data_IF_075758588773
#
_entry.id   IF_075758588773
#
_cell.length_a   1.000
_cell.length_b   1.000
_cell.length_c   1.000
_cell.angle_alpha   90.00
_cell.angle_beta   90.00
_cell.angle_gamma   90.00
#
_symmetry.space_group_name_H-M   'P 1'
#
loop_
_entity.id
_entity.type
_entity.pdbx_description
1 polymer ?
#
# COMPACT_ATOMS: atom_id res chain seq x y z
N UNK A 1 -15.59 -4.69 -18.60
CA UNK A 1 -15.43 -3.76 -17.99
C UNK A 1 -15.02 -4.33 -16.76
N UNK A 2 -13.74 -3.81 -16.19
CA UNK A 2 -12.89 -4.08 -15.35
C UNK A 2 -13.20 -3.36 -14.48
N UNK A 3 -13.39 -3.19 -13.16
CA UNK A 3 -13.03 -2.35 -12.02
C UNK A 3 -12.15 -2.43 -11.14
N UNK A 4 -11.99 -0.74 -11.30
CA UNK A 4 -10.68 -1.32 -9.80
C UNK A 4 -11.19 0.29 -8.90
N UNK A 5 -10.24 0.02 -7.77
CA UNK A 5 -9.89 1.52 -7.08
C UNK A 5 -8.91 2.13 -7.73
N UNK A 6 -8.39 3.90 -7.81
CA UNK A 6 -7.91 4.30 -7.92
C UNK A 6 -7.53 4.99 -6.42
N UNK A 7 -6.00 5.52 -6.36
CA UNK A 7 -6.08 5.88 -5.20
C UNK A 7 -4.84 7.12 -5.53
N UNK A 8 -5.14 8.41 -4.97
CA UNK A 8 -4.18 9.61 -5.29
C UNK A 8 -3.07 10.08 -4.12
N UNK A 9 -1.21 9.57 -4.76
CA UNK A 9 -0.66 9.57 -3.55
C UNK A 9 0.75 9.85 -3.71
N UNK A 10 1.12 10.42 -2.96
CA UNK A 10 2.81 11.19 -2.62
C UNK A 10 3.92 10.15 -3.02
N UNK A 11 3.42 8.26 -2.74
CA UNK A 11 4.45 7.86 -1.97
C UNK A 11 4.80 7.12 -3.78
N UNK A 12 6.29 6.75 -3.63
CA UNK A 12 7.03 6.40 -4.82
C UNK A 12 6.49 5.16 -4.97
N UNK A 13 6.67 4.26 -6.41
CA UNK A 13 6.44 3.10 -7.38
C UNK A 13 7.30 2.36 -6.14
N UNK A 14 8.59 2.62 -5.79
CA UNK A 14 9.51 1.83 -5.27
C UNK A 14 8.92 1.13 -3.76
N UNK A 15 8.31 2.55 -3.55
CA UNK A 15 8.22 2.31 -1.62
C UNK A 15 6.84 1.39 -1.68
N UNK A 16 6.24 1.96 -2.69
CA UNK A 16 4.38 1.09 -2.78
C UNK A 16 5.25 -0.38 -3.07
N UNK A 17 5.72 -0.86 -4.12
CA UNK A 17 5.99 -1.96 -4.23
C UNK A 17 6.49 -2.87 -3.46
N UNK A 18 8.09 -2.34 -2.39
CA UNK A 18 8.55 -2.62 -1.38
C UNK A 18 7.39 -2.81 -0.10
N UNK A 19 6.43 -2.54 -0.26
CA UNK A 19 5.27 -2.24 1.01
C UNK A 19 4.55 -3.47 0.41
N UNK A 20 4.32 -3.94 -0.49
CA UNK A 20 3.31 -4.94 -0.92
C UNK A 20 2.01 -3.90 -1.16
N UNK A 21 1.89 -3.06 -0.67
CA UNK A 21 0.81 -2.11 -0.21
C UNK A 21 0.24 -0.65 -0.78
N UNK A 22 -0.53 -0.43 -0.89
CA UNK A 22 -0.86 1.35 -0.44
C UNK A 22 -1.62 1.62 0.40
N UNK A 23 -1.50 2.53 1.33
CA UNK A 23 -2.11 2.50 2.70
C UNK A 23 -2.76 3.72 2.56
N UNK A 24 -3.25 4.01 4.14
CA UNK A 24 -3.49 5.11 4.93
C UNK A 24 -4.92 5.69 4.05
N UNK A 25 -6.00 5.31 3.55
CA UNK A 25 -6.97 5.34 2.82
C UNK A 25 -8.32 5.75 3.87
N UNK A 26 -8.91 6.56 3.83
CA UNK A 26 -10.45 6.76 3.92
C UNK A 26 -11.24 5.73 2.73
N UNK A 27 -11.81 4.93 3.05
CA UNK A 27 -12.11 4.09 2.21
C UNK A 27 -12.95 2.79 3.25
N UNK A 28 -14.34 2.57 2.97
CA UNK A 28 -14.95 1.28 3.60
C UNK A 28 -14.35 -0.41 2.83
N UNK A 29 -13.83 -0.91 3.70
CA UNK A 29 -13.01 -2.32 3.44
C UNK A 29 -13.62 -2.78 2.81
N UNK A 30 -15.42 -3.26 3.04
CA UNK A 30 -16.35 -4.07 1.93
C UNK A 30 -15.95 -3.50 0.65
N UNK A 31 -16.31 -2.53 0.40
CA UNK A 31 -16.23 -2.18 -0.72
C UNK A 31 -14.52 -1.95 -1.49
N UNK A 32 -13.60 -2.59 -0.78
CA UNK A 32 -12.57 -2.73 -1.65
C UNK A 32 -12.39 -4.02 -2.32
N UNK A 33 -13.05 -5.42 -1.25
CA UNK A 33 -12.98 -6.39 -1.60
C UNK A 33 -13.53 -6.84 -2.80
N UNK A 34 -14.61 -5.94 -3.43
CA UNK A 34 -15.50 -6.00 -4.24
C UNK A 34 -14.11 -5.71 -5.24
N UNK A 35 -13.56 -4.97 -5.69
CA UNK A 35 -12.49 -4.96 -6.50
C UNK A 35 -11.21 -5.73 -6.54
N UNK A 36 -10.89 -6.02 -8.05
CA UNK A 36 -9.82 -6.82 -8.45
C UNK A 36 -8.62 -6.05 -8.52
N UNK A 37 -8.58 -4.71 -8.77
CA UNK A 37 -7.48 -4.09 -9.02
C UNK A 37 -7.19 -2.86 -8.34
N UNK A 38 -6.12 -2.19 -7.84
CA UNK A 38 -5.56 -0.66 -7.18
C UNK A 38 -5.09 0.26 -8.67
N UNK A 39 -5.00 1.25 -8.18
CA UNK A 39 -4.30 1.77 -9.38
C UNK A 39 -3.80 3.34 -8.40
N UNK A 40 -2.33 3.23 -8.56
CA UNK A 40 -1.71 4.29 -8.00
C UNK A 40 -1.50 5.45 -8.98
N UNK A 41 -1.97 6.43 -8.40
CA UNK A 41 -2.17 7.90 -9.08
C UNK A 41 -0.93 9.17 -8.37
N UNK A 42 -0.43 9.80 -9.18
CA UNK A 42 0.66 10.35 -8.55
C UNK A 42 0.10 11.95 -8.06
N UNK A 43 0.28 11.87 -6.70
CA UNK A 43 -0.24 13.44 -6.57
C UNK A 43 1.22 14.62 -6.38
N UNK A 44 0.88 14.86 -7.90
CA UNK A 44 2.07 15.95 -7.90
C UNK A 44 2.50 16.81 -7.14
N UNK A 45 1.25 17.65 -6.93
CA UNK A 45 0.95 18.57 -5.80
C UNK A 45 1.82 18.87 -4.99
N UNK A 46 1.59 17.49 -3.56
CA UNK A 46 2.62 17.16 -2.67
C UNK A 46 3.57 17.10 -2.63
N UNK A 47 4.36 18.35 -1.55
CA UNK A 47 6.14 18.46 -1.39
C UNK A 47 6.22 17.09 -1.38
N UNK A 48 6.35 16.57 -0.48
CA UNK A 48 6.89 15.22 -0.31
C UNK A 48 6.66 14.04 -1.56
N UNK A 49 6.11 14.43 -2.93
CA UNK A 49 5.93 13.44 -3.97
C UNK A 49 7.03 13.33 -4.47
N UNK A 50 7.47 12.01 -5.18
CA UNK A 50 8.46 12.35 -6.30
C UNK A 50 8.08 12.80 -7.75
N UNK A 51 9.13 13.65 -8.44
CA UNK A 51 9.00 14.44 -9.44
C UNK A 51 9.21 13.34 -10.90
N UNK A 52 9.03 12.32 -10.75
CA UNK A 52 9.10 10.60 -11.36
C UNK A 52 8.04 11.16 -12.72
N UNK A 53 6.48 11.14 -12.15
CA UNK A 53 5.67 11.41 -13.33
C UNK A 53 4.97 12.76 -12.86
N UNK A 54 4.12 12.99 -13.79
CA UNK A 54 2.66 14.22 -13.57
C UNK A 54 2.02 13.88 -12.97
N UNK A 55 1.54 15.36 -12.45
CA UNK A 55 0.48 15.14 -11.62
C UNK A 55 -0.82 14.29 -12.45
N UNK A 56 -1.62 13.40 -11.29
CA UNK A 56 -2.61 13.00 -11.86
C UNK A 56 -2.43 12.06 -13.16
N UNK A 57 -1.38 11.32 -13.43
CA UNK A 57 -0.96 9.98 -14.17
C UNK A 57 -0.84 8.51 -13.40
N UNK A 58 -1.31 7.94 -13.33
CA UNK A 58 -1.49 6.64 -13.12
C UNK A 58 -0.34 6.16 -13.20
N UNK A 59 0.45 5.09 -12.27
CA UNK A 59 2.21 4.98 -12.37
C UNK A 59 2.34 3.47 -11.77
N UNK A 60 1.15 3.10 -11.24
CA UNK A 60 1.41 1.58 -10.82
C UNK A 60 -0.11 0.84 -10.70
N UNK A 61 -0.31 -0.44 -11.45
CA UNK A 61 -1.62 -1.00 -10.99
C UNK A 61 -1.44 -2.86 -10.29
N UNK A 62 -1.99 -2.30 -8.69
CA UNK A 62 -1.24 -3.90 -8.30
C UNK A 62 -2.69 -4.71 -8.67
N UNK A 63 -2.67 -6.18 -8.46
CA UNK A 63 -4.01 -7.10 -8.17
C UNK A 63 -4.26 -6.99 -6.75
N UNK A 64 -5.79 -6.66 -5.91
CA UNK A 64 -5.78 -6.47 -4.90
C UNK A 64 -5.66 -8.36 -4.05
N UNK A 65 -4.90 -8.03 -3.06
CA UNK A 65 -4.87 -9.77 -2.14
C UNK A 65 -5.51 -9.30 -1.38
N UNK A 66 -5.81 -7.76 -0.20
CA UNK A 66 -6.88 -7.96 1.00
C UNK A 66 -6.51 -6.58 0.87
N UNK A 67 -7.52 -5.96 2.09
CA UNK A 67 -7.91 -5.02 2.56
C UNK A 67 -7.80 -5.07 3.81
N UNK A 68 -6.79 -4.48 4.54
CA UNK A 68 -6.83 -4.59 6.09
C UNK A 68 -6.85 -3.14 6.83
N UNK A 69 -7.83 -3.14 7.91
CA UNK A 69 -7.59 -1.95 8.32
C UNK A 69 -6.45 -1.61 9.65
N UNK A 70 -5.83 -0.07 9.60
CA UNK A 70 -4.78 0.69 10.39
C UNK A 70 -5.31 0.97 11.79
N UNK A 71 -4.40 1.37 12.53
CA UNK A 71 -4.39 1.81 13.89
C UNK A 71 -5.03 3.83 13.69
N UNK A 72 -4.78 4.13 12.49
CA UNK A 72 -5.02 5.75 11.78
C UNK A 72 -6.60 5.40 11.77
N UNK A 73 -7.15 6.63 12.50
CA UNK A 73 -8.32 6.76 12.08
C UNK A 73 -8.36 8.16 11.12
N UNK A 74 -9.34 7.98 10.22
CA UNK A 74 -10.05 9.35 9.63
C UNK A 74 -10.65 10.52 10.74
N UNK A 75 -11.15 11.40 10.02
CA UNK A 75 -11.44 12.36 10.96
C UNK A 75 -12.97 12.56 11.60
N UNK A 76 -13.61 11.35 11.00
CA UNK A 76 -14.95 10.68 11.45
C UNK A 76 -14.81 9.50 12.49
N UNK A 77 -13.71 8.99 12.45
CA UNK A 77 -13.51 8.13 13.97
C UNK A 77 -13.27 6.89 12.92
N UNK A 78 -13.19 6.12 11.94
CA UNK A 78 -13.14 5.03 11.11
C UNK A 78 -11.98 4.53 10.68
N UNK A 79 -11.34 3.32 10.82
CA UNK A 79 -9.86 3.17 10.67
C UNK A 79 -9.70 3.55 8.88
N UNK A 80 -8.80 3.84 8.67
CA UNK A 80 -8.07 4.15 7.50
C UNK A 80 -7.70 2.69 7.10
N UNK A 81 -7.34 2.57 5.91
CA UNK A 81 -7.17 0.92 5.34
C UNK A 81 -5.57 1.11 4.25
N UNK A 82 -5.20 0.01 4.36
CA UNK A 82 -3.87 -0.76 3.82
C UNK A 82 -4.97 -1.88 2.74
N UNK A 83 -4.24 -1.55 1.32
CA UNK A 83 -4.66 -2.32 0.02
C UNK A 83 -3.98 -2.76 -0.21
N UNK A 84 -3.70 -3.81 0.42
CA UNK A 84 -2.24 -5.24 -0.06
C UNK A 84 -2.71 -5.54 -1.38
N UNK A 85 -1.68 -5.57 -2.70
CA UNK A 85 -1.42 -6.31 -3.60
C UNK A 85 -0.35 -8.04 -3.97
N UNK A 86 -0.47 -8.84 -4.76
CA UNK A 86 0.97 -10.02 -4.42
C UNK A 86 1.08 -9.85 -5.88
N UNK A 87 0.47 -9.12 -6.75
CA UNK A 87 1.37 -9.10 -8.10
C UNK A 87 0.95 -7.40 -8.69
N UNK A 88 1.91 -6.90 -9.49
CA UNK A 88 1.95 -5.14 -9.46
C UNK A 88 2.38 -5.38 -11.64
N UNK A 89 2.17 -3.86 -12.19
CA UNK A 89 2.81 -4.06 -13.28
C UNK A 89 2.88 -2.44 -13.05
N UNK A 90 3.65 -1.69 -13.43
CA UNK A 90 4.05 -0.33 -13.90
C UNK A 90 3.29 0.37 -15.32
N UNK A 91 2.82 1.31 -14.91
CA UNK A 91 2.00 1.73 -16.49
C UNK A 91 2.33 3.34 -16.23
N UNK A 92 2.08 4.10 -17.59
CA UNK A 92 2.11 5.57 -17.65
C UNK A 92 0.92 5.88 -17.95
N UNK A 93 -0.04 6.41 -17.50
CA UNK A 93 -1.51 6.65 -18.40
C UNK A 93 -1.74 8.01 -17.65
N UNK A 94 -1.88 9.02 -18.26
CA UNK A 94 -2.03 10.52 -17.82
C UNK A 94 -3.65 10.84 -17.76
N UNK A 95 -3.43 11.68 -16.87
CA UNK A 95 -5.09 12.05 -16.30
C UNK A 95 -5.91 11.18 -16.37
N UNK A 96 -5.64 10.23 -15.21
CA UNK A 96 -6.82 8.81 -14.86
C UNK A 96 -7.72 9.48 -13.52
N UNK A 97 -6.67 10.33 -12.84
CA UNK A 97 -7.52 10.58 -11.73
C UNK A 97 -9.08 11.85 -12.06
N UNK A 98 -8.77 12.75 -12.70
CA UNK A 98 -9.78 13.43 -13.24
C UNK A 98 -10.10 14.43 -11.82
N UNK A 99 -11.03 14.98 -11.73
CA UNK A 99 -11.32 16.35 -10.31
C UNK A 99 -12.07 15.79 -9.18
N UNK A 100 -11.74 14.46 -8.97
CA UNK A 100 -12.17 13.77 -7.70
C UNK A 100 -11.44 14.83 -6.27
N UNK A 101 -12.00 14.70 -5.38
CA UNK A 101 -11.69 15.63 -4.16
C UNK A 101 -11.12 15.00 -3.53
N UNK A 102 -11.83 13.38 -3.15
CA UNK A 102 -11.45 12.28 -2.20
C UNK A 102 -10.88 11.75 -2.41
N UNK A 103 -9.53 11.33 -2.03
CA UNK A 103 -7.94 10.52 -2.51
C UNK A 103 -8.19 9.05 -2.51
N UNK A 104 -9.67 8.24 -2.86
CA UNK A 104 -9.77 7.04 -3.05
C UNK A 104 -11.49 7.03 -4.13
N UNK A 105 -11.23 6.83 -5.14
CA UNK A 105 -12.03 6.66 -6.41
C UNK A 105 -12.17 5.57 -6.66
N UNK A 106 -13.31 5.00 -7.33
CA UNK A 106 -13.73 3.87 -8.54
C UNK A 106 -14.00 3.73 -9.88
N UNK A 107 -13.24 3.11 -10.50
CA UNK A 107 -13.54 3.63 -11.95
C UNK A 107 -13.37 2.39 -12.69
N UNK A 108 -13.79 2.25 -14.15
CA UNK A 108 -13.60 1.24 -15.25
C UNK A 108 -12.12 1.58 -15.78
N UNK A 109 -11.46 -0.02 -15.91
CA UNK A 109 -9.91 0.58 -16.51
C UNK A 109 -10.18 0.56 -17.87
N UNK A 110 -10.94 0.09 -18.45
CA UNK A 110 -10.85 -0.15 -19.75
C UNK A 110 -11.29 1.72 -19.99
N UNK A 111 -11.83 2.35 -19.54
CA UNK A 111 -12.61 3.87 -20.13
C UNK A 111 -11.49 4.55 -19.54
N UNK A 112 -10.45 4.34 -19.06
CA UNK A 112 -9.45 5.45 -18.32
C UNK A 112 -8.16 4.64 -19.74
N UNK A 113 -8.27 3.69 -20.43
CA UNK A 113 -7.06 3.20 -21.70
C UNK A 113 -6.54 2.51 -21.05
N UNK A 114 -6.49 1.57 -19.80
CA UNK A 114 -5.95 0.59 -19.19
C UNK A 114 -6.51 -0.73 -19.52
N UNK A 115 -5.66 -1.59 -20.47
CA UNK A 115 -6.05 -2.79 -21.07
C UNK A 115 -5.19 -4.29 -19.72
N UNK A 116 -5.97 -4.85 -18.76
CA UNK A 116 -4.88 -5.64 -18.25
C UNK A 116 -4.40 -6.75 -18.73
N UNK A 117 -5.05 -7.63 -19.96
CA UNK A 117 -4.72 -8.72 -20.68
C UNK A 117 -3.29 -7.74 -21.28
N UNK A 118 -2.85 -6.66 -21.43
CA UNK A 118 -1.54 -6.14 -21.95
C UNK A 118 -0.52 -5.86 -21.09
N UNK A 119 -0.89 -6.21 -19.73
CA UNK A 119 -0.11 -5.65 -18.56
C UNK A 119 0.90 -6.85 -18.49
N UNK A 120 2.19 -7.25 -17.94
CA UNK A 120 2.59 -7.95 -17.50
C UNK A 120 2.97 -7.54 -16.17
N UNK A 121 2.40 -8.50 -15.52
CA UNK A 121 2.37 -8.89 -13.94
C UNK A 121 3.55 -9.48 -13.32
N UNK A 122 4.36 -8.38 -12.39
CA UNK A 122 5.09 -8.93 -11.25
C UNK A 122 4.64 -9.25 -10.40
N UNK A 123 5.37 -10.29 -9.91
CA UNK A 123 5.09 -10.98 -8.25
C UNK A 123 5.82 -10.00 -7.31
N UNK A 124 4.87 -9.26 -6.41
CA UNK A 124 5.45 -8.75 -5.02
C UNK A 124 6.48 -9.97 -4.52
N UNK A 125 8.05 -9.70 -4.22
CA UNK A 125 8.87 -10.67 -2.97
C UNK A 125 8.43 -10.82 -2.27
N UNK A 126 8.09 -12.18 -1.74
CA UNK A 126 7.54 -12.51 -0.10
C UNK A 126 8.75 -11.66 1.18
N UNK A 127 9.86 -11.23 0.23
CA UNK A 127 10.91 -10.80 1.37
C UNK A 127 10.62 -8.76 1.55
N UNK A 128 9.73 -8.88 0.31
CA UNK A 128 9.61 -7.21 0.36
C UNK A 128 8.32 -7.19 0.96
N UNK A 129 7.74 -8.02 1.26
CA UNK A 129 6.43 -8.04 2.07
C UNK A 129 6.62 -7.50 3.79
N UNK A 130 6.91 -6.42 3.64
CA UNK A 130 7.26 -5.84 5.33
C UNK A 130 6.19 -5.71 5.47
N UNK A 131 6.47 -6.58 6.90
CA UNK A 131 5.37 -6.39 8.11
C UNK A 131 4.12 -5.49 8.64
N UNK A 132 3.19 -5.30 7.33
CA UNK A 132 2.36 -4.44 7.68
C UNK A 132 1.07 -4.96 8.34
N UNK A 133 1.27 -5.61 9.08
CA UNK A 133 0.14 -5.83 10.17
C UNK A 133 0.49 -6.00 11.63
N UNK A 134 0.49 -4.93 12.50
CA UNK A 134 -0.20 -4.60 13.41
C UNK A 134 -1.59 -4.59 13.41
N UNK A 135 -2.09 -5.82 14.43
CA UNK A 135 -3.44 -6.15 14.45
C UNK A 135 -3.83 -7.34 13.68
N UNK A 136 -2.93 -8.63 13.75
CA UNK A 136 -3.95 -9.77 13.96
C UNK A 136 -3.77 -10.25 15.56
N UNK A 137 -4.68 -9.26 16.77
CA UNK A 137 -4.75 -10.26 17.88
C UNK A 137 -5.23 -11.53 17.44
N UNK A 138 -4.41 -12.85 17.85
CA UNK A 138 -4.87 -13.85 18.60
C UNK A 138 -6.08 -14.80 18.06
N UNK A 139 -6.08 -15.68 17.30
CA UNK A 139 -6.23 -17.19 18.14
C UNK A 139 -5.73 -18.23 16.70
N UNK A 140 -5.34 -18.85 17.58
CA UNK A 140 -5.42 -20.98 17.06
C UNK A 140 -4.59 -20.65 15.70
N UNK A 141 -3.58 -21.44 15.94
CA UNK A 141 -3.43 -22.70 15.24
C UNK A 141 -2.18 -22.38 14.42
N UNK A 142 -1.27 -21.67 13.84
CA UNK A 142 -0.15 -21.57 13.30
C UNK A 142 0.50 -20.52 13.52
N UNK A 143 1.95 -21.01 13.46
CA UNK A 143 3.04 -19.65 13.97
C UNK A 143 2.99 -18.28 13.97
N UNK A 144 3.11 -17.70 15.56
CA UNK A 144 3.70 -16.48 15.31
C UNK A 144 4.44 -15.84 14.86
N UNK A 145 4.04 -15.22 13.35
CA UNK A 145 5.09 -14.32 12.66
C UNK A 145 4.98 -13.38 13.22
N UNK A 146 5.55 -13.06 14.15
CA UNK A 146 6.35 -12.09 15.34
C UNK A 146 7.60 -11.54 14.02
N UNK A 147 7.95 -10.52 14.07
CA UNK A 147 9.14 -10.06 13.97
C UNK A 147 10.77 -10.48 15.49
N UNK A 148 11.37 -10.95 14.67
CA UNK A 148 12.48 -11.26 15.45
C UNK A 148 13.10 -10.41 16.44
N UNK A 149 12.96 -10.42 17.51
CA UNK A 149 14.43 -10.06 18.46
C UNK A 149 15.38 -9.11 17.56
N UNK A 150 16.01 -10.46 17.25
CA UNK A 150 17.43 -10.08 16.41
C UNK A 150 17.08 -8.95 14.89
N UNK A 151 15.99 -8.86 14.02
CA UNK A 151 15.85 -8.16 13.38
C UNK A 151 14.72 -6.84 13.77
N UNK A 152 14.35 -7.05 15.14
CA UNK A 152 14.03 -5.67 15.77
C UNK A 152 14.82 -4.72 16.25
N UNK A 153 15.95 -5.36 16.90
CA UNK A 153 17.09 -4.72 16.76
C UNK A 153 17.82 -3.79 16.14
N UNK A 154 18.14 -4.63 14.66
CA UNK A 154 19.13 -4.51 13.75
C UNK A 154 18.08 -3.18 13.08
N UNK A 155 16.78 -3.35 13.17
CA UNK A 155 15.76 -2.13 12.58
C UNK A 155 16.08 -0.86 13.37
N UNK A 156 16.44 -0.79 14.95
CA UNK A 156 16.66 0.15 15.91
C UNK A 156 18.06 0.95 16.06
N UNK A 157 19.51 -0.25 15.35
CA UNK A 157 20.34 0.19 15.62
C UNK A 157 20.40 0.80 14.55
N UNK A 158 19.97 0.20 13.15
CA UNK A 158 20.12 1.28 12.02
C UNK A 158 20.01 3.09 12.04
N UNK A 159 18.81 2.95 12.92
CA UNK A 159 18.07 4.38 13.00
C UNK A 159 18.80 4.89 13.87
N UNK A 160 19.30 4.53 14.76
CA UNK A 160 19.68 5.13 16.01
C UNK A 160 21.74 5.34 16.10
N UNK A 161 22.24 4.15 14.72
CA UNK A 161 23.42 4.66 14.42
C UNK A 161 24.45 4.16 15.08
N UNK A 162 23.47 2.48 16.38
CA UNK A 162 23.85 2.19 17.51
C UNK A 162 24.38 0.93 16.72
N UNK A 163 25.17 -0.22 18.26
CA UNK A 163 25.73 -1.47 17.42
C UNK A 163 23.92 -2.33 17.86
N UNK A 164 23.26 -3.22 16.50
CA UNK A 164 22.36 -4.03 17.83
C UNK A 164 22.28 -4.76 19.11
N UNK A 165 23.90 -4.88 19.33
CA UNK A 165 23.84 -5.43 21.05
C UNK A 165 23.80 -4.76 21.64
N UNK A 166 23.41 -3.20 21.47
CA UNK A 166 23.46 -2.14 22.03
C UNK A 166 21.87 -1.67 22.16
N UNK A 167 21.07 -2.35 21.95
CA UNK A 167 19.32 -2.49 21.86
C UNK A 167 19.33 -3.58 22.84
N UNK A 168 18.70 -2.95 23.79
CA UNK A 168 17.33 -3.88 24.67
C UNK A 168 16.06 -3.13 24.60
N UNK A 169 15.47 -4.58 24.45
CA UNK A 169 13.76 -4.24 24.40
C UNK A 169 12.95 -5.25 25.54
N UNK A 170 12.02 -4.21 26.17
CA UNK A 170 11.74 -4.52 27.14
C UNK A 170 10.21 -4.39 27.20
N UNK A 171 9.16 -5.23 27.29
CA UNK A 171 8.02 -5.25 27.05
C UNK A 171 7.01 -5.14 28.80
N UNK A 172 6.75 -4.20 29.37
CA UNK A 172 5.87 -4.19 30.52
C UNK A 172 4.69 -4.31 29.95
N UNK A 173 3.92 -5.37 30.64
CA UNK A 173 2.31 -5.85 30.59
C UNK A 173 1.76 -4.99 31.49
#
# INVERSE_FOLDING_TARGET
MTQAIKVLTSVSASQIIRNGATGNWSAAAHKVADYPYVVCVRHGNHPASPKDVPHKTAFLIGRILKAVETDELDGKGNPRLLIMFDEYAEIKVPDVWGDSQNPVGYFDLEKAGINVTDLKFTAVADEDRIAVVGIDKFEKGGEIVGISFEDARKGIALRYGVDPRAVEITIRG
#
